data_IF_815152645273
#
_entry.id   IF_815152645273
#
_cell.length_a   1.000
_cell.length_b   1.000
_cell.length_c   1.000
_cell.angle_alpha   90.00
_cell.angle_beta   90.00
_cell.angle_gamma   90.00
#
_symmetry.space_group_name_H-M   'P 1'
#
loop_
_entity.id
_entity.type
_entity.pdbx_description
1 polymer ?
#
# COMPACT_ATOMS: atom_id res chain seq x y z
N UNK A 1 1.44 54.38 11.27
CA UNK A 1 2.74 53.30 10.75
C UNK A 1 2.39 52.49 11.70
N UNK A 2 1.90 51.51 11.36
CA UNK A 2 1.45 50.22 12.37
C UNK A 2 2.79 49.04 11.96
N UNK A 3 3.36 49.09 13.24
CA UNK A 3 4.68 48.30 13.82
C UNK A 3 4.45 46.69 13.45
N UNK A 4 4.50 46.51 12.08
CA UNK A 4 4.80 45.10 11.37
C UNK A 4 6.13 44.39 12.31
N UNK A 5 6.13 43.79 13.08
CA UNK A 5 7.18 42.93 13.12
C UNK A 5 6.98 41.66 13.82
N UNK A 6 6.64 40.18 13.01
CA UNK A 6 6.89 38.90 13.93
C UNK A 6 6.41 38.10 14.58
N UNK A 7 5.23 37.80 14.03
CA UNK A 7 4.26 36.20 14.85
C UNK A 7 5.10 34.97 13.57
N UNK A 8 6.05 34.55 13.93
CA UNK A 8 6.02 33.42 13.24
C UNK A 8 6.86 32.38 14.24
N UNK A 9 6.54 31.62 14.92
CA UNK A 9 6.65 30.39 15.76
C UNK A 9 5.76 29.18 15.00
N UNK A 10 5.99 28.79 13.85
CA UNK A 10 5.93 27.69 13.72
C UNK A 10 6.20 26.34 13.52
N UNK A 11 6.13 25.54 14.45
CA UNK A 11 6.48 24.37 14.76
C UNK A 11 6.90 23.14 13.55
N UNK A 12 7.82 22.48 13.62
CA UNK A 12 8.08 21.37 13.24
C UNK A 12 7.30 20.51 11.76
N UNK A 13 8.53 20.77 11.05
CA UNK A 13 7.56 19.87 9.02
C UNK A 13 8.26 18.66 9.83
N UNK A 14 7.31 17.64 10.07
CA UNK A 14 7.26 16.27 10.14
C UNK A 14 6.93 15.79 8.47
N UNK A 15 7.31 14.99 7.77
CA UNK A 15 6.35 14.66 6.39
C UNK A 15 5.21 14.36 6.92
N UNK A 16 4.16 14.98 6.87
CA UNK A 16 3.25 14.86 6.89
C UNK A 16 2.04 13.80 5.42
N UNK A 17 2.40 12.01 5.80
CA UNK A 17 1.92 11.14 5.05
C UNK A 17 0.42 11.00 5.42
N UNK A 18 -0.07 11.91 5.14
CA UNK A 18 -1.20 12.11 4.87
C UNK A 18 -2.10 12.21 4.04
N UNK A 19 -1.71 11.38 2.41
CA UNK A 19 -2.37 11.51 1.36
C UNK A 19 -3.09 9.92 1.36
N UNK A 20 -4.00 9.53 1.71
CA UNK A 20 -5.01 8.27 1.44
C UNK A 20 -5.66 8.49 0.50
N UNK A 21 -5.19 9.02 -0.73
CA UNK A 21 -6.02 8.87 -1.91
C UNK A 21 -6.92 7.60 -1.94
N UNK A 22 -7.93 7.49 -2.72
CA UNK A 22 -9.17 6.60 -3.04
C UNK A 22 -8.45 5.44 -3.08
N UNK A 23 -8.29 4.54 -2.57
CA UNK A 23 -7.84 3.37 -2.18
C UNK A 23 -8.52 2.37 -3.22
N UNK A 24 -9.56 2.99 -3.56
CA UNK A 24 -10.53 2.07 -4.67
C UNK A 24 -10.00 2.16 -6.26
N UNK A 25 -9.08 3.20 -6.32
CA UNK A 25 -8.38 2.97 -7.67
C UNK A 25 -7.43 2.15 -7.77
N UNK A 26 -7.11 1.25 -7.03
CA UNK A 26 -5.76 0.84 -6.89
C UNK A 26 -6.70 -1.01 -7.06
N UNK A 27 -7.53 -1.01 -6.52
CA UNK A 27 -8.46 -2.46 -6.28
C UNK A 27 -9.14 -2.64 -7.42
N UNK A 28 -9.69 -1.99 -8.36
CA UNK A 28 -10.93 -2.48 -9.25
C UNK A 28 -9.76 -2.34 -10.77
N UNK A 29 -8.81 -3.07 -10.51
CA UNK A 29 -7.84 -3.40 -11.95
C UNK A 29 -7.91 -4.99 -12.41
N UNK A 30 -7.93 -5.05 -13.27
CA UNK A 30 -7.71 -7.02 -13.81
C UNK A 30 -6.50 -7.11 -13.31
N UNK A 31 -5.53 -6.47 -12.86
CA UNK A 31 -4.36 -6.77 -11.93
C UNK A 31 -4.48 -8.12 -10.64
N UNK A 32 -5.55 -7.33 -9.64
CA UNK A 32 -6.39 -7.90 -8.50
C UNK A 32 -7.06 -9.04 -8.91
N UNK A 33 -7.49 -9.03 -10.24
CA UNK A 33 -8.15 -10.28 -10.71
C UNK A 33 -6.96 -11.54 -11.00
N UNK A 34 -6.13 -11.12 -11.60
CA UNK A 34 -4.71 -12.29 -11.83
C UNK A 34 -4.65 -12.92 -10.06
N UNK A 35 -4.07 -11.37 -9.35
CA UNK A 35 -3.60 -12.22 -8.01
C UNK A 35 -4.64 -12.67 -6.98
N UNK A 36 -5.89 -12.83 -7.30
CA UNK A 36 -7.04 -13.62 -6.77
C UNK A 36 -6.88 -14.85 -7.14
N UNK A 37 -6.47 -15.17 -8.70
CA UNK A 37 -7.14 -16.10 -9.13
C UNK A 37 -5.74 -17.15 -8.83
N UNK A 38 -4.49 -16.51 -8.86
CA UNK A 38 -3.49 -16.89 -8.82
C UNK A 38 -3.11 -17.32 -6.87
N UNK A 39 -3.50 -16.71 -6.50
CA UNK A 39 -3.41 -17.35 -4.72
C UNK A 39 -4.43 -18.65 -4.51
N UNK A 40 -5.80 -18.85 -5.21
CA UNK A 40 -6.31 -19.48 -4.91
C UNK A 40 -6.12 -20.95 -5.91
N UNK A 41 -5.53 -20.75 -6.95
CA UNK A 41 -5.32 -22.14 -7.96
C UNK A 41 -4.10 -22.36 -7.62
N UNK A 42 -3.17 -22.17 -7.32
CA UNK A 42 -1.88 -22.33 -7.24
C UNK A 42 -1.55 -23.42 -5.89
N UNK A 43 -0.98 -24.47 -6.33
CA UNK A 43 -0.51 -25.46 -5.07
C UNK A 43 0.32 -24.93 -4.06
N UNK A 44 0.62 -25.13 -2.62
CA UNK A 44 1.21 -25.10 -1.56
C UNK A 44 2.29 -23.80 -2.02
N UNK A 45 3.43 -24.78 -2.98
CA UNK A 45 4.53 -24.70 -3.95
C UNK A 45 4.73 -23.32 -4.14
N UNK A 46 3.31 -23.18 -5.17
CA UNK A 46 3.33 -22.23 -5.60
C UNK A 46 2.60 -20.70 -4.95
N UNK A 47 2.38 -21.10 -4.17
CA UNK A 47 1.36 -19.70 -3.39
C UNK A 47 2.59 -19.20 -2.76
N UNK A 48 3.60 -20.07 -2.15
CA UNK A 48 4.76 -19.78 -1.22
C UNK A 48 5.53 -18.57 -2.24
N UNK A 49 5.91 -19.64 -3.58
CA UNK A 49 6.82 -18.67 -4.64
C UNK A 49 6.29 -17.48 -4.61
N UNK A 50 4.77 -17.60 -5.38
CA UNK A 50 3.99 -16.41 -5.49
C UNK A 50 3.90 -15.25 -4.16
N UNK A 51 3.77 -15.46 -2.98
CA UNK A 51 3.84 -14.78 -1.53
C UNK A 51 5.39 -13.83 -1.79
N UNK A 52 6.30 -14.72 -2.06
CA UNK A 52 7.22 -14.64 -1.78
C UNK A 52 7.58 -12.94 -3.28
N UNK A 53 6.99 -13.52 -4.04
CA UNK A 53 7.47 -12.61 -5.02
C UNK A 53 7.21 -11.49 -4.58
N UNK A 54 5.64 -11.24 -3.58
CA UNK A 54 4.66 -10.21 -3.66
C UNK A 54 5.69 -9.46 -2.84
N UNK A 55 6.33 -10.39 -1.48
CA UNK A 55 7.49 -9.85 -0.53
C UNK A 55 8.49 -9.43 -0.69
N UNK A 56 9.03 -9.53 -2.25
CA UNK A 56 10.48 -8.87 -2.47
C UNK A 56 10.69 -7.44 -3.42
N UNK A 57 9.39 -7.48 -3.30
CA UNK A 57 8.79 -5.50 -3.34
C UNK A 57 8.25 -4.90 -2.21
N UNK A 58 8.64 -5.64 -1.06
CA UNK A 58 8.33 -4.73 0.18
C UNK A 58 9.83 -4.01 0.49
N UNK A 59 10.01 -3.12 0.06
CA UNK A 59 11.71 -2.35 0.59
C UNK A 59 11.22 -1.11 1.23
N UNK A 60 12.13 -0.04 1.65
CA UNK A 60 12.07 1.43 1.65
C UNK A 60 10.83 2.29 0.93
N UNK A 61 10.51 3.38 1.91
CA UNK A 61 9.16 3.98 1.12
C UNK A 61 9.57 4.25 -0.38
N UNK A 62 8.48 3.62 -1.11
CA UNK A 62 8.37 3.71 -2.54
C UNK A 62 6.50 3.54 -3.03
N UNK A 63 6.15 3.91 -4.89
CA UNK A 63 5.36 3.40 -4.80
C UNK A 63 4.91 1.70 -4.66
N UNK A 64 5.95 1.46 -5.06
CA UNK A 64 5.79 -0.44 -5.28
C UNK A 64 5.27 -1.10 -4.08
N UNK A 65 6.41 -0.50 -3.07
CA UNK A 65 5.97 -1.50 -1.60
C UNK A 65 4.95 -0.78 -1.19
N UNK A 66 4.35 0.75 -1.72
CA UNK A 66 3.31 0.74 -1.25
C UNK A 66 2.04 0.22 -1.67
N UNK A 67 2.34 -0.09 -3.19
CA UNK A 67 1.30 -0.64 -3.84
C UNK A 67 0.78 -2.17 -3.25
N UNK A 68 2.34 -3.27 -3.25
CA UNK A 68 2.13 -4.65 -2.40
C UNK A 68 1.85 -4.59 -1.15
N UNK A 69 1.98 -3.81 0.10
CA UNK A 69 1.96 -4.12 1.13
C UNK A 69 0.74 -3.97 1.32
N UNK A 70 -0.55 -3.36 0.26
CA UNK A 70 -2.28 -3.30 0.22
C UNK A 70 -2.16 -4.89 -0.35
N UNK A 71 -1.94 -5.04 -1.32
CA UNK A 71 -2.07 -6.25 -2.17
C UNK A 71 -1.88 -7.53 -0.87
N UNK A 72 -1.08 -7.55 -0.23
CA UNK A 72 -0.61 -8.26 1.06
C UNK A 72 -1.96 -8.09 1.61
N UNK A 73 -2.14 -6.87 2.17
CA UNK A 73 -2.93 -7.12 3.40
C UNK A 73 -4.70 -7.70 2.52
N UNK A 74 -5.16 -7.26 1.60
CA UNK A 74 -5.95 -8.00 1.07
C UNK A 74 -6.54 -8.70 0.91
N UNK A 75 -5.38 -9.66 0.40
CA UNK A 75 -5.32 -11.38 0.11
C UNK A 75 -5.35 -11.99 1.33
N UNK A 76 -5.04 -11.35 2.44
CA UNK A 76 -5.31 -11.72 3.38
C UNK A 76 -6.44 -11.81 4.09
N UNK A 77 -7.21 -10.59 4.09
CA UNK A 77 -8.59 -10.26 4.71
C UNK A 77 -9.24 -10.92 3.62
N UNK A 78 -9.29 -11.21 2.45
CA UNK A 78 -10.16 -12.04 1.78
C UNK A 78 -10.13 -13.44 2.16
N UNK A 79 -8.82 -13.83 2.55
CA UNK A 79 -8.92 -15.43 2.69
C UNK A 79 -9.72 -15.72 3.82
N UNK A 80 -9.71 -14.64 5.00
CA UNK A 80 -10.23 -14.61 5.70
C UNK A 80 -11.52 -15.01 6.01
N UNK A 81 -12.55 -14.40 4.70
CA UNK A 81 -13.54 -13.98 4.52
C UNK A 81 -13.98 -15.24 3.74
N UNK A 82 -13.46 -16.22 3.33
CA UNK A 82 -13.64 -17.45 2.60
C UNK A 82 -14.00 -18.83 3.84
#
# INVERSE_FOLDING_TARGET
AIQQLQTKTSASHAPEMANTAPMDIFFVGSAMDIFQTLIGDLDTEGRYLFLNAIANQLRYPNSHTHYFSFVLLYLYAEAANQ
#
